data_IF_416350528880
#
_entry.id   IF_416350528880
#
_cell.length_a   1.000
_cell.length_b   1.000
_cell.length_c   1.000
_cell.angle_alpha   90.00
_cell.angle_beta   90.00
_cell.angle_gamma   90.00
#
_symmetry.space_group_name_H-M   'P 1'
#
loop_
_entity.id
_entity.type
_entity.pdbx_description
1 polymer ?
#
# COMPACT_ATOMS: atom_id res chain seq x y z
N UNK A 1 -5.56 3.91 -9.33
CA UNK A 1 -4.67 3.07 -9.54
C UNK A 1 -5.20 2.45 -11.04
N UNK A 2 -3.85 2.15 -11.88
CA UNK A 2 -3.93 1.24 -13.12
C UNK A 2 -3.54 0.07 -13.00
N UNK A 3 -3.68 -1.19 -13.65
CA UNK A 3 -3.36 -2.41 -14.01
C UNK A 3 -2.93 -2.30 -15.29
N UNK A 4 -2.02 -2.69 -15.85
CA UNK A 4 -1.52 -2.56 -17.47
C UNK A 4 -0.88 -4.29 -17.70
N UNK A 5 -1.19 -5.05 -18.48
CA UNK A 5 -0.59 -6.36 -18.53
C UNK A 5 0.98 -5.93 -19.65
N UNK A 6 1.67 -6.77 -18.97
CA UNK A 6 3.64 -6.36 -19.64
C UNK A 6 3.18 -7.83 -20.40
N UNK A 7 3.01 -9.05 -20.20
CA UNK A 7 2.61 -10.00 -20.78
C UNK A 7 1.59 -10.86 -20.17
N UNK A 8 1.59 -12.06 -20.85
CA UNK A 8 0.93 -12.84 -20.21
C UNK A 8 0.61 -13.77 -18.22
N UNK A 9 2.15 -13.16 -17.64
CA UNK A 9 2.14 -13.64 -16.35
C UNK A 9 2.24 -12.28 -15.47
N UNK A 10 2.85 -11.19 -15.78
CA UNK A 10 3.08 -10.07 -15.26
C UNK A 10 2.15 -9.06 -15.89
N UNK A 11 2.14 -8.32 -14.53
CA UNK A 11 1.15 -7.35 -14.79
C UNK A 11 2.06 -5.97 -13.73
N UNK A 12 1.64 -4.79 -14.82
CA UNK A 12 2.60 -3.07 -14.49
C UNK A 12 1.47 -2.62 -13.69
N UNK A 13 1.85 -2.24 -12.54
CA UNK A 13 0.81 -1.29 -11.48
C UNK A 13 1.12 -0.28 -11.49
N UNK A 14 0.22 1.01 -11.97
CA UNK A 14 1.03 2.24 -11.52
C UNK A 14 -0.45 2.84 -10.37
N UNK A 15 0.16 3.61 -9.32
CA UNK A 15 -0.09 4.45 -8.54
C UNK A 15 0.09 5.72 -8.24
N UNK A 16 -1.12 6.61 -8.55
CA UNK A 16 -0.80 7.68 -8.86
C UNK A 16 -1.64 8.58 -7.57
N UNK A 17 -1.19 9.41 -6.30
CA UNK A 17 -1.77 10.41 -5.63
C UNK A 17 -1.61 11.84 -5.55
N UNK A 18 -2.55 12.66 -5.97
CA UNK A 18 -2.31 14.10 -6.39
C UNK A 18 -3.40 14.84 -5.32
N UNK A 19 -3.39 16.09 -5.36
CA UNK A 19 -4.62 17.09 -4.78
C UNK A 19 -3.71 17.19 -3.42
N UNK A 20 -2.49 17.60 -3.45
CA UNK A 20 -1.91 18.32 -2.15
C UNK A 20 -1.65 19.78 -1.63
N UNK A 21 -2.03 20.28 -0.70
CA UNK A 21 -2.28 21.23 -0.46
C UNK A 21 -0.74 21.96 -0.31
N UNK A 22 0.11 23.56 -0.70
CA UNK A 22 1.16 23.67 -0.77
C UNK A 22 1.87 23.73 0.42
N UNK A 23 1.64 23.08 1.19
CA UNK A 23 2.30 23.17 2.65
C UNK A 23 3.12 22.01 2.70
N UNK A 24 4.21 22.70 3.82
CA UNK A 24 5.36 21.62 4.35
C UNK A 24 4.56 20.44 4.94
N UNK A 25 4.08 20.27 6.20
CA UNK A 25 3.13 19.48 5.98
C UNK A 25 2.13 18.62 5.26
N UNK A 26 1.59 19.07 4.42
CA UNK A 26 1.31 18.00 2.96
C UNK A 26 2.02 17.60 2.27
N UNK A 27 3.54 18.23 1.81
CA UNK A 27 4.30 17.66 1.53
C UNK A 27 4.81 16.16 2.48
N UNK A 28 4.80 16.36 3.72
CA UNK A 28 5.62 15.13 4.28
C UNK A 28 4.74 14.63 4.32
N UNK A 29 3.59 14.59 4.36
CA UNK A 29 1.92 13.49 4.43
C UNK A 29 2.16 13.00 2.98
N UNK A 30 2.37 13.33 1.57
CA UNK A 30 2.50 12.77 0.83
C UNK A 30 3.96 11.82 0.64
N UNK A 31 4.60 12.26 1.43
CA UNK A 31 6.11 10.93 1.29
C UNK A 31 5.70 9.67 2.18
N UNK A 32 4.58 10.09 3.31
CA UNK A 32 4.28 9.21 4.38
C UNK A 32 3.20 8.39 3.49
N UNK A 33 2.37 9.06 2.93
CA UNK A 33 1.11 7.77 1.78
C UNK A 33 2.08 7.33 0.60
N UNK A 34 3.35 8.11 0.06
CA UNK A 34 4.60 7.36 -1.13
C UNK A 34 4.66 6.14 -0.48
N UNK A 35 5.35 6.37 1.13
CA UNK A 35 5.65 5.13 1.98
C UNK A 35 5.14 4.20 1.81
N UNK A 36 3.21 4.34 2.33
CA UNK A 36 2.53 3.70 2.33
C UNK A 36 2.18 2.51 1.07
N UNK A 37 1.91 2.99 0.12
CA UNK A 37 1.82 2.80 -1.55
C UNK A 37 3.35 1.43 -1.72
N UNK A 38 4.53 1.93 -1.07
CA UNK A 38 5.65 1.08 -1.88
C UNK A 38 5.46 -0.08 -0.64
N UNK A 39 5.01 0.28 0.94
CA UNK A 39 4.73 -1.28 1.71
C UNK A 39 3.61 -2.00 1.23
N UNK A 40 2.69 -1.40 0.69
CA UNK A 40 1.60 -2.23 -0.04
C UNK A 40 1.86 -3.23 -0.91
N UNK A 41 2.53 -2.59 -1.70
CA UNK A 41 3.13 -3.04 -3.51
C UNK A 41 4.11 -4.56 -2.76
N UNK A 42 4.82 -4.53 -1.64
CA UNK A 42 5.63 -5.34 -1.23
C UNK A 42 4.83 -6.40 -0.78
N UNK A 43 4.01 -6.32 -0.28
CA UNK A 43 3.10 -7.36 0.81
C UNK A 43 2.48 -7.90 -0.62
N UNK A 44 1.93 -7.15 -1.24
CA UNK A 44 1.07 -7.38 -2.73
C UNK A 44 2.18 -8.66 -3.25
N UNK A 45 3.06 -8.57 -3.86
CA UNK A 45 4.14 -9.12 -4.61
C UNK A 45 4.41 -10.31 -3.78
N UNK A 46 4.89 -10.21 -2.28
CA UNK A 46 5.04 -11.29 -1.74
C UNK A 46 4.14 -12.25 -1.63
N UNK A 47 2.89 -11.70 -1.16
CA UNK A 47 1.58 -12.95 -1.31
C UNK A 47 1.31 -13.74 -2.73
N UNK A 48 1.58 -12.60 -3.96
CA UNK A 48 0.63 -13.43 -5.15
C UNK A 48 1.93 -14.02 -5.80
N UNK A 49 3.35 -13.99 -5.49
CA UNK A 49 4.40 -14.38 -5.83
C UNK A 49 5.03 -15.76 -5.32
N UNK A 50 5.22 -15.49 -3.78
CA UNK A 50 5.20 -16.84 -2.63
C UNK A 50 4.34 -17.09 -1.66
N UNK A 51 3.54 -16.65 -1.55
CA UNK A 51 2.03 -17.20 -0.86
C UNK A 51 2.27 -16.30 0.52
N UNK A 52 3.00 -15.28 0.87
CA UNK A 52 3.83 -15.23 1.93
C UNK A 52 2.89 -13.78 2.12
N UNK A 53 2.05 -13.59 3.64
CA UNK A 53 1.64 -12.30 4.11
C UNK A 53 2.56 -11.78 4.97
N UNK A 54 2.83 -11.03 4.48
CA UNK A 54 3.92 -9.91 5.15
C UNK A 54 2.94 -8.88 6.04
N UNK A 55 1.66 -8.94 6.29
CA UNK A 55 0.76 -7.98 7.00
C UNK A 55 0.33 -8.76 7.87
N UNK A 56 0.82 -10.10 8.32
CA UNK A 56 0.50 -10.93 9.57
C UNK A 56 1.04 -10.58 11.01
N UNK A 57 0.96 -9.63 11.98
CA UNK A 57 1.46 -9.56 13.19
C UNK A 57 1.74 -7.94 12.77
N UNK A 58 2.15 -7.41 11.68
CA UNK A 58 2.56 -5.77 11.45
C UNK A 58 1.57 -5.30 12.06
N UNK A 59 0.53 -5.13 12.79
CA UNK A 59 -0.17 -4.06 13.00
C UNK A 59 -1.36 -4.75 14.35
N UNK A 60 -0.54 -5.28 14.70
CA UNK A 60 -1.06 -5.85 15.86
C UNK A 60 -1.33 -5.38 16.86
N UNK A 61 -1.23 -4.15 17.78
CA UNK A 61 -2.23 -2.83 18.38
C UNK A 61 -3.36 -2.24 17.64
N UNK A 62 -3.52 -2.75 16.29
CA UNK A 62 -4.70 -2.28 15.50
C UNK A 62 -5.75 -3.47 16.03
N UNK A 63 -5.47 -4.53 16.26
CA UNK A 63 -6.30 -5.43 16.61
C UNK A 63 -6.91 -5.86 17.94
N UNK A 64 -6.31 -4.87 18.74
CA UNK A 64 -6.75 -5.00 20.24
C UNK A 64 -7.37 -3.75 21.11
N UNK A 65 -7.52 -3.13 19.81
CA UNK A 65 -9.08 -2.24 20.03
C UNK A 65 -10.46 -2.77 19.81
N UNK A 66 -11.42 -2.37 20.61
CA UNK A 66 -12.87 -3.13 20.24
C UNK A 66 -13.23 -1.89 19.66
N UNK A 67 -12.59 -2.25 18.19
CA UNK A 67 -13.99 -1.98 16.99
C UNK A 67 -14.09 -2.47 15.83
N UNK A 68 -15.32 -3.51 16.28
CA UNK A 68 -15.48 -4.46 14.90
C UNK A 68 -15.62 -3.62 13.66
N UNK A 69 -14.65 -3.90 12.78
CA UNK A 69 -15.51 -3.07 11.70
C UNK A 69 -16.68 -3.44 11.27
N UNK A 70 -17.56 -2.80 11.27
CA UNK A 70 -19.24 -3.53 10.71
C UNK A 70 -19.02 -2.64 8.90
#
# INVERSE_FOLDING_TARGET
MIFESLDSNNTLVKITESGWRESQAALDGSYMNCQGWMNMSCCLKAYLEYGINLRKGFFKKLYEFPFSIN
#
